data_IF_621177065067
#
_entry.id   IF_621177065067
#
_cell.length_a   1.000
_cell.length_b   1.000
_cell.length_c   1.000
_cell.angle_alpha   90.00
_cell.angle_beta   90.00
_cell.angle_gamma   90.00
#
_symmetry.space_group_name_H-M   'P 1'
#
loop_
_entity.id
_entity.type
_entity.pdbx_description
1 polymer ?
#
# COMPACT_ATOMS: atom_id res chain seq x y z
N UNK A 1 0.26 37.13 21.87
CA UNK A 1 1.15 36.46 20.97
C UNK A 1 0.93 35.19 20.52
N UNK A 2 -0.67 35.00 20.51
CA UNK A 2 -1.62 35.02 19.31
C UNK A 2 -1.33 33.70 18.35
N UNK A 3 -2.33 32.95 18.81
CA UNK A 3 -2.93 32.02 17.85
C UNK A 3 -2.48 31.75 16.39
N UNK A 4 -2.81 32.98 15.74
CA UNK A 4 -2.63 34.02 14.29
C UNK A 4 -1.23 33.43 13.89
N UNK A 5 -0.13 33.65 14.70
CA UNK A 5 1.08 33.52 14.51
C UNK A 5 1.47 31.72 14.07
N UNK A 6 0.93 31.40 15.02
CA UNK A 6 1.22 29.52 15.15
C UNK A 6 0.67 29.23 13.69
N UNK A 7 -0.71 29.24 13.75
CA UNK A 7 -1.63 28.92 12.41
C UNK A 7 -0.56 29.68 10.96
N UNK A 8 -0.12 30.84 11.22
CA UNK A 8 0.49 31.50 10.20
C UNK A 8 1.99 30.48 9.85
N UNK A 9 2.81 30.25 11.28
CA UNK A 9 4.11 29.40 11.40
C UNK A 9 3.85 27.91 10.12
N UNK A 10 2.55 27.20 10.49
CA UNK A 10 1.94 26.10 9.77
C UNK A 10 2.09 26.32 8.58
N UNK A 11 1.36 27.49 7.99
CA UNK A 11 1.04 27.88 6.37
C UNK A 11 2.43 27.90 5.76
N UNK A 12 3.27 28.84 6.19
CA UNK A 12 4.77 29.23 5.78
C UNK A 12 5.82 27.40 5.43
N UNK A 13 6.04 26.36 6.97
CA UNK A 13 6.05 25.49 6.28
C UNK A 13 5.33 24.30 6.05
N UNK A 14 3.89 24.72 5.75
CA UNK A 14 3.55 23.42 4.57
C UNK A 14 3.24 22.68 5.38
N UNK A 15 2.64 22.61 6.56
CA UNK A 15 2.67 21.36 8.02
C UNK A 15 1.12 21.03 7.59
N UNK A 16 1.28 19.88 7.03
CA UNK A 16 -0.30 18.98 6.61
C UNK A 16 -0.71 18.42 8.04
N UNK A 17 0.35 18.28 9.08
CA UNK A 17 -0.66 18.29 9.94
C UNK A 17 -2.04 19.11 10.60
N UNK A 18 -2.00 20.07 10.48
CA UNK A 18 -2.89 21.05 10.58
C UNK A 18 -4.09 21.05 9.65
N UNK A 19 -4.00 20.33 8.61
CA UNK A 19 -5.20 19.87 7.47
C UNK A 19 -6.25 19.97 7.82
N UNK A 20 -7.41 20.69 7.77
CA UNK A 20 -8.72 20.21 8.74
C UNK A 20 -8.54 20.84 10.12
N UNK A 21 -7.39 20.91 10.60
CA UNK A 21 -7.64 22.17 11.78
C UNK A 21 -8.26 23.11 11.75
N UNK A 22 -7.12 23.98 10.52
CA UNK A 22 -8.10 25.58 9.98
C UNK A 22 -8.25 25.48 8.71
N UNK A 23 -8.42 26.73 8.06
CA UNK A 23 -8.23 27.33 6.82
C UNK A 23 -7.69 28.62 6.64
N UNK A 24 -7.11 28.79 5.55
CA UNK A 24 -6.33 30.21 5.50
C UNK A 24 -7.27 30.93 3.77
N UNK A 25 -7.40 32.19 4.10
CA UNK A 25 -7.66 32.84 3.31
C UNK A 25 -6.97 34.06 2.75
N UNK A 26 -6.88 34.36 1.48
CA UNK A 26 -5.96 35.66 1.36
C UNK A 26 -6.67 36.60 0.34
N UNK A 27 -6.44 37.36 0.58
CA UNK A 27 -7.41 39.06 1.02
C UNK A 27 -7.28 39.51 -0.64
N UNK A 28 -5.86 39.25 -1.14
CA UNK A 28 -5.83 39.68 -2.24
C UNK A 28 -6.02 38.64 -3.67
N UNK A 29 -6.50 37.51 -3.07
CA UNK A 29 -6.76 36.15 -4.62
C UNK A 29 -8.57 36.08 -4.48
N UNK A 30 -8.96 36.25 -3.11
CA UNK A 30 -10.33 35.94 -3.06
C UNK A 30 -10.54 34.37 -2.92
N UNK A 31 -9.62 33.47 -2.77
CA UNK A 31 -8.99 32.32 -2.18
C UNK A 31 -8.72 32.00 -0.72
N UNK A 32 -9.29 30.52 -0.52
CA UNK A 32 -9.04 30.21 1.00
C UNK A 32 -8.72 28.78 0.51
N UNK A 33 -7.73 27.89 1.20
CA UNK A 33 -6.22 27.15 1.10
C UNK A 33 -6.73 26.53 2.71
N UNK A 34 -5.94 25.01 2.49
CA UNK A 34 -5.37 24.34 4.06
C UNK A 34 -3.81 24.70 3.78
N UNK A 35 -3.23 24.59 5.26
CA UNK A 35 -2.19 24.13 5.61
C UNK A 35 -1.31 24.06 4.82
N UNK A 36 -1.27 23.07 4.16
CA UNK A 36 -0.42 22.43 3.31
C UNK A 36 -0.06 22.86 1.91
N UNK A 37 -1.30 23.77 1.47
CA UNK A 37 -1.17 24.43 0.00
C UNK A 37 0.08 24.54 -0.65
N UNK A 38 0.16 23.83 -1.81
CA UNK A 38 1.48 23.78 -2.19
C UNK A 38 1.80 25.51 -3.64
N UNK A 39 0.46 26.28 -3.06
CA UNK A 39 0.78 27.44 -3.63
C UNK A 39 1.89 28.22 -3.22
N UNK A 40 2.31 29.49 -3.57
CA UNK A 40 3.84 30.47 -3.24
C UNK A 40 2.71 31.11 -2.03
N UNK A 41 3.23 31.03 -1.00
CA UNK A 41 2.91 31.50 0.34
C UNK A 41 2.89 32.67 0.64
N UNK A 42 1.60 33.36 0.71
CA UNK A 42 1.16 34.77 0.87
C UNK A 42 1.79 35.81 1.95
N UNK A 43 2.08 36.61 1.46
CA UNK A 43 1.99 37.99 2.73
C UNK A 43 1.75 37.98 3.92
N UNK A 44 1.89 37.89 5.17
CA UNK A 44 0.63 37.63 6.70
C UNK A 44 0.20 38.58 6.35
N UNK A 45 0.43 39.35 6.25
CA UNK A 45 -1.10 41.11 5.85
C UNK A 45 -1.96 40.49 5.01
N UNK A 46 -2.13 39.68 4.26
CA UNK A 46 -3.08 39.47 3.71
C UNK A 46 -3.65 37.77 4.15
N UNK A 47 -3.39 36.84 4.69
CA UNK A 47 -3.81 36.09 5.30
C UNK A 47 -5.20 35.94 6.35
N UNK A 48 -6.03 35.81 6.22
CA UNK A 48 -7.39 35.56 7.38
C UNK A 48 -7.44 34.49 8.02
N UNK A 49 -7.77 33.81 9.06
CA UNK A 49 -7.85 32.44 9.31
C UNK A 49 -9.50 32.45 9.26
N UNK A 50 -9.59 30.69 9.36
CA UNK A 50 -11.14 30.10 9.56
C UNK A 50 -10.86 29.17 10.02
N UNK A 51 -11.86 28.89 10.81
CA UNK A 51 -12.24 27.01 11.69
C UNK A 51 -12.37 26.52 11.14
N UNK A 52 -13.72 26.87 9.78
CA UNK A 52 -14.33 25.71 8.65
C UNK A 52 -13.97 26.36 7.15
N UNK A 53 -14.06 25.53 6.44
CA UNK A 53 -14.59 25.98 4.91
C UNK A 53 -15.46 26.28 4.50
N UNK A 54 -16.49 26.51 5.35
CA UNK A 54 -17.81 26.81 5.27
C UNK A 54 -17.56 28.40 5.59
N UNK A 55 -16.85 28.84 6.48
CA UNK A 55 -16.97 29.90 7.29
C UNK A 55 -16.23 30.75 6.25
N UNK A 56 -14.95 30.71 5.42
CA UNK A 56 -14.59 31.02 4.54
C UNK A 56 -15.05 31.32 3.56
N UNK A 57 -16.15 30.22 3.05
CA UNK A 57 -16.79 30.60 1.49
C UNK A 57 -17.93 31.47 2.40
N UNK A 58 -18.67 31.68 3.30
CA UNK A 58 -19.58 32.90 3.85
C UNK A 58 -18.79 33.55 4.36
N UNK A 59 -17.99 33.92 4.21
CA UNK A 59 -16.70 35.54 4.53
C UNK A 59 -16.54 36.00 2.68
N UNK A 60 -17.33 35.07 1.72
CA UNK A 60 -16.82 35.39 0.10
C UNK A 60 -15.43 34.46 -0.73
N UNK A 61 -14.83 33.63 0.46
CA UNK A 61 -13.56 33.79 -0.48
C UNK A 61 -14.13 32.38 -1.13
N UNK A 62 -13.35 31.76 -2.32
CA UNK A 62 -13.60 30.60 -3.13
C UNK A 62 -12.42 29.73 -2.61
N UNK A 63 -13.00 28.49 -3.35
CA UNK A 63 -12.44 27.71 -2.67
C UNK A 63 -11.18 27.44 -3.59
N UNK A 64 -9.60 27.22 -3.10
CA UNK A 64 -8.66 26.68 -3.85
C UNK A 64 -8.38 25.65 -4.28
N UNK A 65 -8.28 25.69 -5.97
CA UNK A 65 -8.13 24.55 -6.94
C UNK A 65 -7.29 23.58 -6.97
N UNK A 66 -6.00 24.33 -6.25
CA UNK A 66 -4.58 23.29 -6.09
C UNK A 66 -4.73 22.41 -5.14
N UNK A 67 -5.03 22.94 -3.83
CA UNK A 67 -5.10 22.23 -2.52
C UNK A 67 -6.96 21.62 -2.21
N UNK A 68 -7.76 21.80 -2.99
CA UNK A 68 -9.07 21.50 -2.93
C UNK A 68 -9.64 21.51 -1.74
N UNK A 69 -9.29 22.60 -0.74
CA UNK A 69 -9.90 22.50 1.01
C UNK A 69 -11.50 22.01 1.13
N UNK A 70 -12.22 22.26 -0.15
CA UNK A 70 -13.64 21.64 0.02
C UNK A 70 -14.29 20.30 -0.24
N UNK A 71 -12.55 19.58 -0.76
CA UNK A 71 -12.92 18.36 -0.77
C UNK A 71 -13.54 17.30 0.44
N UNK A 72 -14.46 16.77 0.77
CA UNK A 72 -14.52 15.72 1.35
C UNK A 72 -13.25 14.64 2.41
N UNK A 73 -13.10 15.08 3.52
CA UNK A 73 -11.67 14.24 4.15
C UNK A 73 -11.81 12.52 3.89
N UNK A 74 -10.90 12.06 3.87
CA UNK A 74 -10.74 10.67 3.34
C UNK A 74 -11.30 10.29 2.19
N UNK A 75 -11.19 11.22 1.22
CA UNK A 75 -11.90 10.86 -0.51
C UNK A 75 -10.41 11.47 -0.83
N UNK A 76 -10.46 10.54 -2.60
CA UNK A 76 -9.43 10.76 -3.03
C UNK A 76 -8.91 12.13 -3.44
N UNK A 77 -9.86 13.22 -3.72
CA UNK A 77 -9.95 14.82 -3.73
C UNK A 77 -8.86 15.21 -2.17
N UNK A 78 -9.43 15.02 -1.38
CA UNK A 78 -8.81 15.52 0.14
C UNK A 78 -7.13 15.21 -0.03
N UNK A 79 -6.92 13.79 0.12
CA UNK A 79 -5.20 13.68 0.25
C UNK A 79 -4.82 12.97 -1.50
N UNK A 80 -4.87 13.65 -2.93
CA UNK A 80 -4.67 13.20 -3.87
C UNK A 80 -2.64 12.50 -3.77
N UNK A 81 -2.64 13.50 -2.81
CA UNK A 81 -1.03 12.46 -3.04
C UNK A 81 -0.89 11.20 -2.20
N UNK A 82 -1.01 11.50 -1.30
CA UNK A 82 -1.38 9.98 -0.48
C UNK A 82 -2.21 8.81 -1.13
N UNK A 83 -3.04 8.98 -1.50
CA UNK A 83 -3.73 8.15 -2.42
C UNK A 83 -3.09 7.77 -3.53
N UNK A 84 -2.69 8.27 -4.53
CA UNK A 84 -2.27 8.06 -5.50
C UNK A 84 -0.84 7.19 -5.11
N UNK A 85 0.02 7.73 -4.02
CA UNK A 85 1.08 7.01 -3.68
C UNK A 85 0.30 5.25 -3.03
N UNK A 86 -0.93 5.25 -2.58
CA UNK A 86 -1.36 4.38 -1.82
C UNK A 86 -2.08 2.97 -2.80
N UNK A 87 -2.14 4.01 -3.85
CA UNK A 87 -2.93 2.78 -5.33
C UNK A 87 -1.28 2.59 -5.63
N UNK A 88 -0.19 3.28 -6.19
CA UNK A 88 0.92 2.56 -6.65
C UNK A 88 1.41 1.78 -5.65
N UNK A 89 1.28 1.84 -4.63
CA UNK A 89 1.74 0.69 -3.77
C UNK A 89 1.04 -0.71 -4.01
N UNK A 90 -0.29 -0.71 -3.97
CA UNK A 90 -1.20 -1.88 -4.34
C UNK A 90 -0.62 -2.40 -5.62
N UNK A 91 -0.42 -1.41 -6.65
CA UNK A 91 -0.46 -1.54 -8.11
C UNK A 91 1.11 -2.85 -8.42
N UNK A 92 1.99 -1.97 -7.74
CA UNK A 92 3.47 -2.57 -7.42
C UNK A 92 3.64 -4.00 -6.69
N UNK A 93 2.63 -3.63 -5.79
CA UNK A 93 2.64 -5.36 -4.56
C UNK A 93 2.34 -5.98 -5.56
N UNK A 94 1.00 -5.99 -6.52
CA UNK A 94 -0.01 -7.03 -7.60
C UNK A 94 1.55 -7.05 -8.53
N UNK A 95 2.50 -6.24 -8.87
CA UNK A 95 3.19 -6.44 -9.86
C UNK A 95 3.19 -5.89 -10.99
N UNK A 96 2.60 -5.12 -10.95
CA UNK A 96 2.41 -4.01 -12.63
C UNK A 96 3.64 -3.71 -13.13
N UNK A 97 4.65 -3.10 -12.56
CA UNK A 97 6.30 -2.77 -12.42
C UNK A 97 7.11 -3.64 -13.25
N UNK A 98 6.89 -5.49 -12.63
CA UNK A 98 7.39 -6.19 -13.43
C UNK A 98 6.75 -6.78 -14.79
N UNK A 99 5.35 -6.72 -14.90
CA UNK A 99 4.61 -7.22 -16.04
C UNK A 99 4.48 -5.59 -17.08
N UNK A 100 4.46 -4.76 -16.85
CA UNK A 100 4.50 -3.44 -17.53
C UNK A 100 5.47 -2.52 -17.41
N UNK A 101 5.98 -2.51 -16.57
CA UNK A 101 7.38 -1.21 -16.53
C UNK A 101 7.01 -0.44 -15.25
N UNK A 102 7.41 0.81 -15.58
CA UNK A 102 7.23 2.24 -14.43
C UNK A 102 6.37 2.87 -15.27
N UNK A 103 6.05 2.57 -16.97
CA UNK A 103 5.40 3.11 -18.07
C UNK A 103 3.43 2.82 -17.73
N UNK A 104 3.51 1.08 -17.74
CA UNK A 104 2.21 0.76 -17.00
C UNK A 104 1.66 1.07 -15.75
N UNK A 105 2.82 1.09 -14.81
CA UNK A 105 2.56 1.54 -13.69
C UNK A 105 1.76 3.24 -13.81
N UNK A 106 2.39 3.85 -14.65
CA UNK A 106 2.16 5.22 -14.37
C UNK A 106 0.80 5.52 -15.08
N UNK A 107 0.35 4.87 -16.52
CA UNK A 107 -0.85 5.13 -17.45
C UNK A 107 -1.91 4.47 -16.24
N UNK A 108 -1.98 3.19 -15.26
CA UNK A 108 -3.02 3.08 -14.67
C UNK A 108 -3.45 3.79 -13.39
N UNK A 109 -1.89 5.11 -12.87
CA UNK A 109 -2.49 5.78 -11.89
C UNK A 109 -3.21 7.02 -13.06
N UNK A 110 -3.07 7.48 -14.22
CA UNK A 110 -2.97 8.59 -14.59
C UNK A 110 -2.46 10.01 -15.01
N UNK A 111 -1.11 9.13 -14.27
CA UNK A 111 -0.02 10.18 -14.32
C UNK A 111 1.28 9.88 -15.63
N UNK A 112 2.11 10.55 -15.26
CA UNK A 112 3.44 10.43 -15.94
C UNK A 112 4.17 9.70 -15.20
N UNK A 113 5.17 8.82 -15.75
CA UNK A 113 6.54 8.11 -15.11
C UNK A 113 7.19 9.01 -13.42
N UNK A 114 7.34 10.33 -14.65
CA UNK A 114 8.14 11.23 -13.32
C UNK A 114 7.24 11.68 -12.30
N UNK A 115 5.90 11.70 -12.55
CA UNK A 115 5.52 12.69 -11.51
C UNK A 115 5.05 11.10 -10.56
N UNK A 116 5.13 9.92 -10.56
CA UNK A 116 5.06 8.86 -9.31
C UNK A 116 6.22 8.36 -9.18
N UNK A 117 7.27 8.69 -9.76
CA UNK A 117 8.78 8.84 -8.88
C UNK A 117 8.84 9.23 -7.61
N UNK A 118 8.66 11.00 -8.33
CA UNK A 118 8.69 12.59 -7.28
C UNK A 118 7.80 11.70 -6.40
N UNK A 119 6.60 11.49 -6.44
CA UNK A 119 5.59 11.75 -5.55
C UNK A 119 5.70 9.85 -4.48
N UNK A 120 6.04 8.95 -5.25
CA UNK A 120 6.50 7.83 -3.77
C UNK A 120 8.04 8.56 -2.99
N UNK A 121 8.72 8.85 -4.34
CA UNK A 121 9.98 9.23 -3.72
C UNK A 121 10.01 10.15 -2.32
N UNK A 122 8.90 11.28 -2.48
CA UNK A 122 8.56 12.36 -1.87
C UNK A 122 8.20 11.52 -0.10
N UNK A 123 6.87 10.76 -0.46
CA UNK A 123 6.10 10.13 0.35
C UNK A 123 6.34 8.98 0.90
N UNK A 124 7.90 7.95 0.55
CA UNK A 124 7.87 6.84 0.67
C UNK A 124 9.28 6.44 0.88
N UNK A 125 10.55 7.40 0.60
CA UNK A 125 11.41 7.37 0.05
C UNK A 125 12.31 7.09 -0.94
N UNK A 126 11.50 5.98 -1.41
CA UNK A 126 12.08 5.58 -3.12
C UNK A 126 10.73 5.23 -3.95
N UNK A 127 11.45 5.11 -5.22
CA UNK A 127 10.66 5.12 -6.19
C UNK A 127 10.22 3.68 -6.93
N UNK A 128 9.57 3.38 -7.74
CA UNK A 128 8.86 2.21 -8.34
C UNK A 128 9.81 1.27 -8.33
N UNK A 129 11.20 1.21 -9.13
CA UNK A 129 11.68 0.34 -9.39
C UNK A 129 12.28 -0.18 -7.94
N UNK A 130 12.91 0.53 -7.17
CA UNK A 130 13.12 -0.06 -5.82
C UNK A 130 12.15 -0.50 -4.59
N UNK A 131 10.76 -0.38 -5.03
CA UNK A 131 9.99 -0.56 -4.12
C UNK A 131 9.73 -1.48 -4.99
N UNK A 132 9.59 -2.10 -5.91
CA UNK A 132 9.34 -3.32 -6.93
C UNK A 132 10.34 -4.56 -6.51
N UNK A 133 11.41 -4.01 -6.53
CA UNK A 133 12.82 -4.95 -6.19
C UNK A 133 12.59 -5.17 -4.44
N UNK A 134 12.14 -4.64 -4.19
CA UNK A 134 12.35 -4.91 -2.05
C UNK A 134 11.17 -5.92 -2.32
N UNK A 135 10.00 -5.69 -3.04
CA UNK A 135 8.47 -6.60 -2.93
C UNK A 135 9.24 -7.88 -3.87
N UNK A 136 9.91 -7.97 -4.36
CA UNK A 136 10.07 -9.18 -4.90
C UNK A 136 11.01 -10.07 -4.25
N UNK A 137 12.19 -9.17 -3.49
CA UNK A 137 13.02 -9.56 -2.60
C UNK A 137 12.31 -9.98 -1.34
N UNK A 138 11.39 -9.85 -0.92
CA UNK A 138 10.26 -10.25 -0.14
C UNK A 138 8.99 -11.25 -0.37
N UNK A 139 8.82 -11.33 -1.53
CA UNK A 139 8.08 -12.78 -1.88
C UNK A 139 9.60 -13.94 -2.09
N UNK A 140 10.33 -13.92 -2.56
CA UNK A 140 11.66 -14.99 -2.07
C UNK A 140 11.87 -15.41 -1.20
N UNK A 141 12.23 -14.86 -0.38
CA UNK A 141 12.11 -14.82 1.36
C UNK A 141 11.12 -15.75 1.45
N UNK A 142 10.04 -15.07 1.05
CA UNK A 142 8.61 -16.17 1.87
C UNK A 142 9.10 -17.27 1.41
N UNK A 143 9.02 -17.55 -0.33
CA UNK A 143 8.76 -18.97 -1.10
C UNK A 143 10.25 -19.70 -0.48
N UNK A 144 11.14 -19.28 -0.07
CA UNK A 144 12.68 -19.82 0.10
C UNK A 144 12.41 -20.23 1.83
N UNK A 145 11.83 -19.71 2.74
CA UNK A 145 11.23 -19.69 3.94
C UNK A 145 10.03 -20.88 3.89
N UNK A 146 9.02 -21.14 3.23
CA UNK A 146 8.18 -21.63 3.51
C UNK A 146 7.79 -23.13 2.44
N UNK A 147 8.53 -22.81 1.71
CA UNK A 147 8.28 -23.95 -0.11
C UNK A 147 9.55 -24.56 -0.04
N UNK A 148 9.40 -25.91 -0.38
CA UNK A 148 10.72 -26.86 -0.98
C UNK A 148 10.86 -26.53 -2.54
N UNK A 149 10.31 -25.51 -3.09
CA UNK A 149 10.43 -25.20 -4.71
C UNK A 149 11.92 -25.18 -4.89
N UNK A 150 12.71 -25.70 -6.24
CA UNK A 150 13.67 -24.81 -6.47
C UNK A 150 13.57 -23.40 -6.53
N UNK A 151 15.13 -23.25 -6.16
CA UNK A 151 15.56 -22.11 -6.37
C UNK A 151 15.33 -21.30 -7.23
N UNK A 152 15.25 -22.04 -8.26
CA UNK A 152 15.55 -21.46 -9.72
C UNK A 152 13.80 -21.18 -10.33
N UNK A 153 12.98 -21.79 -9.72
CA UNK A 153 11.77 -21.74 -9.36
C UNK A 153 11.08 -20.63 -8.82
N UNK A 154 11.79 -20.25 -7.41
CA UNK A 154 11.51 -19.50 -6.45
C UNK A 154 12.06 -17.81 -7.11
N UNK A 155 12.84 -17.56 -7.79
CA UNK A 155 13.78 -16.62 -8.45
C UNK A 155 12.35 -16.33 -9.75
N UNK A 156 12.22 -16.78 -10.76
CA UNK A 156 10.78 -16.41 -11.59
C UNK A 156 9.59 -16.24 -11.11
N UNK A 157 9.04 -17.18 -9.95
CA UNK A 157 7.78 -17.02 -9.17
C UNK A 157 7.96 -15.63 -8.67
N UNK A 158 9.04 -15.46 -8.21
CA UNK A 158 9.13 -13.99 -7.16
C UNK A 158 9.45 -13.06 -8.34
N UNK A 159 9.29 -12.73 -9.62
CA UNK A 159 9.09 -11.54 -10.40
C UNK A 159 10.59 -11.47 -11.19
N UNK A 160 11.66 -12.16 -10.65
CA UNK A 160 13.02 -11.88 -11.43
C UNK A 160 13.33 -12.47 -12.72
N UNK A 161 14.11 -11.47 -13.92
CA UNK A 161 14.31 -11.41 -15.30
C UNK A 161 14.94 -13.19 -15.34
N UNK A 162 16.02 -12.91 -14.32
CA UNK A 162 17.26 -13.81 -14.08
C UNK A 162 17.42 -14.58 -12.87
N UNK A 163 18.22 -15.42 -12.62
CA UNK A 163 18.52 -16.09 -11.31
C UNK A 163 20.44 -15.31 -10.81
N UNK A 164 20.76 -14.53 -11.85
CA UNK A 164 22.13 -13.72 -11.28
C UNK A 164 21.39 -12.59 -10.81
N UNK A 165 20.33 -11.80 -10.82
CA UNK A 165 19.69 -10.44 -10.42
C UNK A 165 19.16 -11.22 -9.02
N UNK A 166 18.19 -12.08 -8.83
CA UNK A 166 17.71 -12.65 -7.95
C UNK A 166 18.83 -12.78 -6.87
N UNK A 167 20.16 -13.87 -7.41
CA UNK A 167 21.38 -14.14 -6.43
C UNK A 167 21.35 -12.25 -5.73
N UNK A 168 22.41 -11.65 -6.47
CA UNK A 168 22.34 -10.18 -6.44
C UNK A 168 21.64 -9.44 -5.07
N UNK A 169 20.46 -9.64 -5.80
CA UNK A 169 19.58 -8.32 -4.90
C UNK A 169 19.08 -9.30 -3.34
N UNK A 170 19.20 -10.60 -3.18
CA UNK A 170 18.55 -11.92 -1.94
C UNK A 170 20.32 -11.19 -1.16
N UNK A 171 21.17 -11.19 -1.78
CA UNK A 171 22.48 -10.96 -1.46
C UNK A 171 22.58 -9.33 -0.64
N UNK A 172 22.28 -8.68 -1.36
CA UNK A 172 22.03 -6.80 -1.23
C UNK A 172 21.29 -6.63 -0.13
N UNK A 173 20.04 -7.04 -0.12
CA UNK A 173 18.76 -7.18 0.84
C UNK A 173 18.73 -7.37 2.34
N UNK A 174 19.54 -8.81 1.89
CA UNK A 174 19.41 -9.89 3.30
C UNK A 174 20.34 -9.93 3.97
N UNK A 175 21.92 -9.50 2.85
CA UNK A 175 23.29 -10.40 3.74
C UNK A 175 23.06 -11.58 3.68
N UNK A 176 22.70 -12.14 2.98
CA UNK A 176 22.76 -13.86 3.18
C UNK A 176 21.91 -14.25 1.73
N UNK A 177 23.37 -15.18 1.19
CA UNK A 177 22.79 -16.25 0.02
C UNK A 177 21.51 -17.04 -0.10
N UNK A 178 20.89 -17.38 -1.49
CA UNK A 178 19.26 -17.48 -0.86
C UNK A 178 19.13 -18.62 -0.67
N UNK A 179 20.43 -20.18 0.08
CA UNK A 179 20.21 -21.09 0.34
C UNK A 179 20.09 -20.91 1.76
N UNK A 180 21.39 -20.30 2.09
CA UNK A 180 21.67 -19.21 3.54
C UNK A 180 19.97 -18.94 4.12
N UNK A 181 19.44 -18.17 3.57
CA UNK A 181 18.10 -17.68 3.69
C UNK A 181 16.94 -18.91 3.79
N UNK A 182 17.07 -20.28 3.33
CA UNK A 182 16.09 -21.65 3.52
C UNK A 182 16.78 -22.56 4.76
N UNK A 183 18.22 -22.51 4.68
CA UNK A 183 18.24 -22.55 6.13
C UNK A 183 18.47 -22.20 7.43
N UNK A 184 18.14 -21.29 7.17
CA UNK A 184 17.78 -20.36 8.40
C UNK A 184 15.81 -20.67 8.77
N UNK A 185 15.63 -21.33 7.79
CA UNK A 185 13.99 -21.59 7.88
C UNK A 185 13.88 -23.10 9.25
N UNK A 186 13.14 -22.73 10.33
CA UNK A 186 12.51 -23.68 10.93
C UNK A 186 12.18 -25.18 9.88
N UNK A 187 12.97 -26.02 9.56
CA UNK A 187 12.50 -27.20 9.07
C UNK A 187 10.70 -27.62 9.09
N UNK A 188 9.93 -27.37 8.00
CA UNK A 188 8.77 -27.69 7.77
C UNK A 188 8.43 -29.27 8.07
N UNK A 189 7.56 -29.33 8.58
CA UNK A 189 7.35 -31.02 8.50
C UNK A 189 6.77 -31.29 7.23
N UNK A 190 7.19 -32.13 6.30
CA UNK A 190 7.09 -32.38 5.09
C UNK A 190 4.99 -31.80 4.81
N UNK A 191 4.89 -30.70 3.66
CA UNK A 191 3.77 -31.04 3.85
C UNK A 191 3.43 -32.04 2.51
N UNK A 192 2.40 -32.82 2.39
CA UNK A 192 2.05 -33.57 1.54
C UNK A 192 2.39 -33.59 0.21
N UNK A 193 2.55 -34.06 -0.33
CA UNK A 193 3.11 -33.92 -2.49
C UNK A 193 1.22 -33.96 -2.51
N UNK A 194 0.92 -32.52 -2.81
CA UNK A 194 -0.30 -32.05 -3.89
C UNK A 194 0.08 -31.05 -4.31
N UNK A 195 -1.33 -30.68 -5.04
CA UNK A 195 -0.92 -30.03 -6.43
C UNK A 195 -1.23 -28.26 -5.50
N UNK A 196 -0.42 -27.29 -5.89
CA UNK A 196 -0.43 -26.24 -5.06
C UNK A 196 1.20 -25.95 -4.55
N UNK A 197 1.54 -24.54 -3.80
CA UNK A 197 2.57 -23.78 -3.53
C UNK A 197 1.71 -24.06 -1.68
N UNK A 198 1.95 -24.46 -0.99
CA UNK A 198 2.25 -24.23 0.53
C UNK A 198 2.63 -23.28 1.15
N UNK A 199 2.20 -22.15 1.83
CA UNK A 199 2.62 -21.13 2.54
C UNK A 199 2.13 -21.30 3.52
N UNK A 200 3.07 -20.72 4.90
CA UNK A 200 3.22 -20.49 6.14
C UNK A 200 2.61 -18.92 6.59
N UNK A 201 0.90 -18.85 6.83
CA UNK A 201 0.42 -17.65 7.02
C UNK A 201 1.06 -17.12 8.78
N UNK A 202 1.85 -16.30 8.81
CA UNK A 202 1.97 -15.80 10.12
C UNK A 202 0.81 -14.85 10.55
N UNK A 203 0.94 -15.17 11.64
CA UNK A 203 -0.42 -14.33 12.39
C UNK A 203 0.28 -14.13 13.65
N UNK A 204 -0.29 -13.23 14.44
CA UNK A 204 0.27 -12.05 15.58
C UNK A 204 -1.01 -12.18 16.85
N UNK A 205 -0.34 -12.43 17.89
CA UNK A 205 -1.36 -12.88 19.17
C UNK A 205 -2.20 -13.86 19.16
N UNK A 206 -3.38 -14.35 20.05
CA UNK A 206 -3.74 -15.32 20.42
C UNK A 206 -4.86 -15.24 19.08
N UNK A 207 -4.98 -16.51 18.12
CA UNK A 207 -5.49 -16.75 16.64
C UNK A 207 -6.85 -17.87 17.01
N UNK A 208 -8.13 -17.10 17.27
CA UNK A 208 -9.44 -17.63 17.35
C UNK A 208 -9.50 -18.05 16.44
N UNK A 209 -8.66 -18.95 15.41
CA UNK A 209 -9.08 -19.79 14.37
C UNK A 209 -10.80 -20.44 14.12
N UNK A 210 -11.61 -20.48 15.11
CA UNK A 210 -12.72 -21.52 14.87
C UNK A 210 -13.72 -20.34 14.91
N UNK A 211 -13.42 -19.00 15.45
CA UNK A 211 -14.61 -18.06 15.41
C UNK A 211 -14.10 -17.14 13.93
N UNK A 212 -12.97 -17.34 13.58
CA UNK A 212 -12.59 -16.95 12.49
C UNK A 212 -13.27 -17.84 10.99
N UNK A 213 -13.14 -19.19 10.95
CA UNK A 213 -13.54 -20.40 9.72
C UNK A 213 -15.16 -19.97 10.08
N UNK A 214 -15.69 -19.77 11.69
CA UNK A 214 -16.94 -19.52 11.52
C UNK A 214 -17.53 -18.91 10.96
N UNK A 215 -16.61 -17.11 10.94
CA UNK A 215 -17.40 -16.18 10.07
C UNK A 215 -16.97 -16.49 8.56
N UNK A 216 -16.15 -16.97 7.99
CA UNK A 216 -15.84 -17.19 7.22
C UNK A 216 -16.49 -18.04 6.01
N UNK A 217 -17.25 -19.65 7.18
CA UNK A 217 -18.27 -20.43 6.96
C UNK A 217 -20.03 -19.78 6.56
N UNK A 218 -20.14 -18.65 7.44
CA UNK A 218 -21.16 -17.99 7.22
C UNK A 218 -21.35 -16.60 6.37
N UNK A 219 -20.36 -16.01 5.92
CA UNK A 219 -19.81 -15.08 4.88
C UNK A 219 -19.81 -16.01 3.48
N UNK A 220 -19.48 -17.20 3.30
CA UNK A 220 -18.90 -17.59 2.41
C UNK A 220 -19.90 -17.48 0.89
N UNK A 221 -19.47 -16.64 -0.03
CA UNK A 221 -20.07 -16.93 -1.27
C UNK A 221 -20.67 -17.65 -1.54
N UNK A 222 -21.47 -18.59 -2.45
CA UNK A 222 -21.77 -19.90 -3.14
C UNK A 222 -20.83 -19.80 -4.45
N UNK A 223 -20.27 -20.82 -4.63
CA UNK A 223 -19.55 -20.44 -6.32
C UNK A 223 -18.20 -20.20 -6.79
N UNK A 224 -18.29 -19.09 -5.43
CA UNK A 224 -16.86 -18.62 -5.16
C UNK A 224 -15.92 -18.86 -4.27
N UNK A 225 -16.96 -19.13 -2.85
CA UNK A 225 -15.93 -19.66 -1.62
C UNK A 225 -16.87 -21.22 -0.87
N UNK A 226 -16.08 -22.03 -0.35
CA UNK A 226 -16.25 -23.21 0.28
C UNK A 226 -16.01 -23.24 1.46
N UNK A 227 -16.43 -23.78 2.77
CA UNK A 227 -16.11 -23.99 4.23
C UNK A 227 -16.18 -25.56 4.22
N UNK A 228 -15.20 -26.11 4.44
CA UNK A 228 -15.72 -28.01 4.41
C UNK A 228 -14.80 -28.43 5.32
N UNK A 229 -15.40 -29.79 5.93
CA UNK A 229 -14.69 -30.26 7.03
C UNK A 229 -15.29 -29.94 8.62
N UNK A 230 -15.40 -30.40 10.14
CA UNK A 230 -15.53 -30.17 11.26
C UNK A 230 -14.84 -29.11 11.76
N UNK A 231 -15.16 -28.27 12.86
CA UNK A 231 -14.53 -27.71 13.36
C UNK A 231 -13.47 -27.98 13.81
N UNK A 232 -12.48 -27.59 14.23
CA UNK A 232 -10.91 -27.99 14.50
C UNK A 232 -9.75 -28.62 13.10
N UNK A 233 -10.33 -29.17 12.04
CA UNK A 233 -10.34 -29.22 11.21
C UNK A 233 -10.94 -28.88 9.70
N UNK A 234 -11.22 -27.80 10.24
CA UNK A 234 -11.70 -26.98 8.51
C UNK A 234 -11.19 -26.63 7.75
N UNK A 235 -11.19 -26.58 6.32
CA UNK A 235 -10.83 -26.30 5.14
C UNK A 235 -11.77 -25.23 4.26
N UNK A 236 -11.21 -23.44 4.52
CA UNK A 236 -11.94 -22.63 3.91
C UNK A 236 -11.03 -22.61 2.18
N UNK A 237 -11.85 -22.60 1.25
CA UNK A 237 -11.02 -22.37 0.11
C UNK A 237 -12.17 -21.44 -0.46
N UNK A 238 -11.25 -20.72 -1.38
CA UNK A 238 -11.99 -19.26 -2.43
C UNK A 238 -10.94 -19.59 -3.81
N UNK A 239 -12.13 -19.16 -4.89
CA UNK A 239 -11.53 -19.19 -6.30
C UNK A 239 -10.97 -17.72 -6.44
N UNK A 240 -9.61 -17.61 -7.36
CA UNK A 240 -8.89 -16.41 -7.53
C UNK A 240 -8.51 -16.15 -8.65
N UNK A 241 -8.83 -14.88 -9.45
CA UNK A 241 -8.72 -14.94 -10.41
C UNK A 241 -7.20 -13.94 -10.83
N UNK A 242 -6.54 -14.80 -11.46
CA UNK A 242 -4.94 -14.39 -11.73
C UNK A 242 -4.59 -13.89 -13.23
N UNK A 243 -3.82 -13.72 -13.40
CA UNK A 243 -3.07 -13.02 -14.88
C UNK A 243 -3.45 -14.05 -15.72
N UNK A 244 -2.76 -15.68 -15.47
CA UNK A 244 -2.84 -16.60 -16.51
C UNK A 244 -3.98 -17.19 -16.29
N UNK A 245 -5.24 -17.82 -16.00
CA UNK A 245 -6.03 -18.43 -15.20
C UNK A 245 -6.84 -17.96 -14.04
N UNK A 246 -7.07 -19.12 -13.61
CA UNK A 246 -8.42 -19.68 -12.17
C UNK A 246 -6.90 -20.41 -11.35
N UNK A 247 -7.27 -19.25 -9.90
CA UNK A 247 -6.27 -20.58 -8.92
C UNK A 247 -7.12 -20.69 -7.86
N UNK A 248 -7.01 -21.74 -6.77
CA UNK A 248 -7.57 -21.98 -5.84
C UNK A 248 -6.68 -21.71 -4.54
N UNK A 249 -7.35 -20.36 -3.66
CA UNK A 249 -6.60 -20.63 -2.55
C UNK A 249 -7.12 -21.26 -0.98
N UNK A 250 -6.39 -22.03 -0.41
CA UNK A 250 -6.97 -23.12 0.99
C UNK A 250 -6.00 -22.66 1.72
N UNK A 251 -7.15 -22.33 3.04
CA UNK A 251 -6.86 -22.27 4.61
C UNK A 251 -7.61 -23.33 5.57
N UNK A 252 -5.92 -24.35 6.15
CA UNK A 252 -6.62 -24.94 6.66
C UNK A 252 -6.57 -24.60 8.01
N UNK A 253 -8.13 -24.69 8.83
CA UNK A 253 -8.23 -24.47 10.61
C UNK A 253 -6.90 -25.41 10.98
N UNK A 254 -5.92 -24.45 12.11
CA UNK A 254 -5.56 -25.26 13.22
C UNK A 254 -6.06 -25.16 14.36
N UNK A 255 -6.31 -26.90 14.86
CA UNK A 255 -6.67 -26.20 16.26
C UNK A 255 -6.03 -26.39 17.16
N UNK A 256 -5.86 -25.61 17.71
CA UNK A 256 -4.89 -25.01 18.80
C UNK A 256 -4.27 -26.25 19.55
#
# INVERSE_FOLDING_TARGET
MTDDDSRYEAVRSRDGRFDGAFFFAVRTTGIYCRPSCPAVTPKRCNVTFFRTAAAAQGAGFRACRRCRPDAVPGSAEWNVRADVVGRAMLLIADGVVDREGVTGLAARLGYSARQVQRQLTGEVGAGPVALARAQRAHTARTLLRTTELPVTEIAFASGFRSIRQFNDTIREVYAHTPTEVRDAAPRSRRSAPGTGIPLRLAHRGPYQAGAVFDLLAREAVPGVEEVTGTPGARVHRRTLRLPYGTGVAAVHERAH
#
